data_IF_094141679707
#
_entry.id   IF_094141679707
#
_cell.length_a   1.000
_cell.length_b   1.000
_cell.length_c   1.000
_cell.angle_alpha   90.00
_cell.angle_beta   90.00
_cell.angle_gamma   90.00
#
_symmetry.space_group_name_H-M   'P 1'
#
loop_
_entity.id
_entity.type
_entity.pdbx_description
1 polymer ?
#
# COMPACT_ATOMS: atom_id res chain seq x y z
N UNK A 1 1.74 14.57 15.58
CA UNK A 1 2.53 14.09 14.67
C UNK A 1 2.41 12.25 14.68
N UNK A 2 1.70 11.73 15.16
CA UNK A 2 1.77 9.85 14.50
C UNK A 2 0.77 10.38 13.61
N UNK A 3 -0.68 11.41 13.68
CA UNK A 3 -1.87 11.76 12.74
C UNK A 3 -0.86 11.62 11.66
N UNK A 4 0.02 12.75 11.58
CA UNK A 4 0.38 12.90 10.53
C UNK A 4 0.83 12.01 9.86
N UNK A 5 1.52 11.44 10.22
CA UNK A 5 2.56 10.00 9.72
C UNK A 5 1.42 9.23 9.56
N UNK A 6 0.72 8.89 10.23
CA UNK A 6 -0.56 7.95 9.64
C UNK A 6 -1.39 8.15 8.19
N UNK A 7 -1.79 9.50 8.10
CA UNK A 7 -2.13 10.39 7.11
C UNK A 7 -1.24 10.04 5.75
N UNK A 8 -0.20 10.13 6.11
CA UNK A 8 0.59 9.74 4.83
C UNK A 8 0.98 8.85 4.58
N UNK A 9 0.80 7.36 5.10
CA UNK A 9 0.97 5.72 5.00
C UNK A 9 -0.22 5.76 4.19
N UNK A 10 -1.56 5.79 4.74
CA UNK A 10 -2.67 5.73 4.54
C UNK A 10 -2.83 6.41 2.50
N UNK A 11 -2.26 8.07 2.55
CA UNK A 11 -2.18 8.20 1.05
C UNK A 11 -1.21 7.32 0.30
N UNK A 12 0.04 6.72 0.80
CA UNK A 12 0.65 5.87 -0.09
C UNK A 12 -0.05 5.12 -0.42
N UNK A 13 -1.01 4.35 0.59
CA UNK A 13 -1.34 2.96 -0.03
C UNK A 13 -2.08 3.45 -0.58
N UNK A 14 -3.27 4.27 -0.48
CA UNK A 14 -4.33 4.67 -1.40
C UNK A 14 -3.48 4.87 -3.17
N UNK A 15 -2.40 5.37 -3.48
CA UNK A 15 -1.84 5.64 -4.45
C UNK A 15 -1.50 4.46 -5.03
N UNK A 16 -1.13 3.50 -4.07
CA UNK A 16 -0.63 2.43 -5.03
C UNK A 16 -2.04 1.23 -5.16
N UNK A 17 -2.96 1.34 -4.47
CA UNK A 17 -3.64 0.96 -4.92
C UNK A 17 -4.42 1.24 -6.26
N UNK A 18 -4.73 2.92 -6.29
CA UNK A 18 -4.60 2.98 -7.47
C UNK A 18 -3.75 2.59 -8.78
N UNK A 19 -2.44 2.84 -8.68
CA UNK A 19 -1.60 2.14 -9.49
C UNK A 19 -2.13 0.93 -9.97
N UNK A 20 -2.29 -0.04 -8.51
CA UNK A 20 -2.43 -1.62 -8.99
C UNK A 20 -3.70 -1.95 -9.74
N UNK A 21 -5.11 -0.87 -9.39
CA UNK A 21 -5.72 -1.23 -10.49
C UNK A 21 -5.80 -0.75 -12.12
N UNK A 22 -4.98 0.69 -12.43
CA UNK A 22 -4.27 1.03 -13.76
C UNK A 22 -3.42 0.05 -14.33
N UNK A 23 -2.89 -0.93 -13.44
CA UNK A 23 -1.94 -2.05 -14.05
C UNK A 23 -2.84 -3.15 -14.73
N UNK A 24 -3.86 -3.32 -13.62
CA UNK A 24 -4.83 -4.80 -14.40
C UNK A 24 -5.90 -4.46 -15.49
N UNK A 25 -5.86 -2.82 -15.70
CA UNK A 25 -6.58 -2.26 -16.66
C UNK A 25 -5.80 -2.39 -17.85
N UNK A 26 -4.49 -1.45 -17.95
CA UNK A 26 -3.70 -1.56 -18.76
C UNK A 26 -2.88 -3.26 -19.50
N UNK A 27 -2.63 -3.55 -18.47
CA UNK A 27 -1.91 -5.44 -18.77
C UNK A 27 -2.70 -6.53 -18.30
N UNK A 28 -3.92 -6.30 -18.05
CA UNK A 28 -4.89 -7.54 -17.98
C UNK A 28 -3.72 -8.70 -16.97
N UNK A 29 -3.91 -9.94 -17.58
CA UNK A 29 -3.20 -11.03 -16.97
C UNK A 29 -2.21 -10.74 -17.69
N UNK A 30 -1.36 -10.61 -18.68
CA UNK A 30 -0.10 -10.35 -19.18
C UNK A 30 0.76 -10.82 -17.97
N UNK A 31 2.65 -11.56 -17.96
CA UNK A 31 3.09 -11.91 -17.14
C UNK A 31 3.75 -10.69 -17.15
N UNK A 32 4.22 -9.70 -17.85
CA UNK A 32 4.75 -7.95 -16.89
C UNK A 32 3.78 -7.59 -16.30
N UNK A 33 2.49 -7.80 -16.46
CA UNK A 33 1.63 -6.92 -15.90
C UNK A 33 1.47 -7.65 -14.53
N UNK A 34 1.62 -9.17 -14.52
CA UNK A 34 1.54 -9.93 -13.27
C UNK A 34 2.81 -9.47 -11.99
N UNK A 35 4.06 -9.21 -12.90
CA UNK A 35 5.55 -9.17 -12.18
C UNK A 35 5.09 -7.99 -11.49
N UNK A 36 5.14 -6.95 -12.07
CA UNK A 36 4.30 -5.21 -11.53
C UNK A 36 3.38 -5.34 -10.21
N UNK A 37 2.22 -6.29 -10.02
CA UNK A 37 1.26 -6.51 -9.50
C UNK A 37 1.58 -6.72 -8.38
N UNK A 38 2.46 -8.09 -8.30
CA UNK A 38 3.25 -8.60 -7.33
C UNK A 38 3.86 -7.73 -6.51
N UNK A 39 4.79 -6.85 -7.04
CA UNK A 39 5.79 -5.97 -6.45
C UNK A 39 4.90 -4.81 -5.50
N UNK A 40 4.07 -4.10 -6.41
CA UNK A 40 2.89 -3.31 -5.76
C UNK A 40 2.18 -3.94 -4.43
N UNK A 41 1.70 -5.06 -4.63
CA UNK A 41 1.14 -6.01 -3.38
C UNK A 41 2.28 -6.37 -2.29
N UNK A 42 3.21 -6.69 -2.65
CA UNK A 42 4.30 -6.30 -1.50
C UNK A 42 4.32 -5.40 -0.98
N UNK A 43 4.43 -3.68 -1.41
CA UNK A 43 4.87 -3.06 -1.01
C UNK A 43 3.76 -2.21 0.03
N UNK A 44 2.16 -2.55 -0.55
CA UNK A 44 0.89 -2.59 0.04
C UNK A 44 0.90 -3.07 1.86
N UNK A 45 1.00 -4.17 1.23
CA UNK A 45 1.25 -5.39 3.05
C UNK A 45 2.18 -4.09 3.52
N UNK A 46 3.75 -4.18 3.47
CA UNK A 46 4.52 -3.39 3.80
C UNK A 46 4.22 -2.37 4.44
N UNK A 47 3.51 -1.51 4.09
CA UNK A 47 3.22 -0.37 4.11
C UNK A 47 1.68 -0.61 5.39
N UNK A 48 0.97 -1.38 4.98
CA UNK A 48 -0.11 -1.73 6.08
C UNK A 48 0.27 -2.59 7.62
N UNK A 49 1.49 -3.10 7.00
CA UNK A 49 1.97 -3.64 8.58
C UNK A 49 2.64 -2.35 9.66
N UNK A 50 3.06 -1.71 8.73
CA UNK A 50 3.79 -0.24 9.24
C UNK A 50 2.42 0.51 10.05
N UNK A 51 1.46 0.65 9.16
CA UNK A 51 0.45 1.52 9.90
C UNK A 51 -0.64 0.87 10.96
N UNK A 52 -0.38 -0.93 10.91
CA UNK A 52 -1.06 -1.14 12.31
C UNK A 52 -0.04 -1.23 13.17
N UNK A 53 1.55 -0.91 13.15
CA UNK A 53 2.61 -0.97 14.16
C UNK A 53 2.17 0.30 15.00
N UNK A 54 2.20 1.43 14.15
CA UNK A 54 1.79 2.80 14.83
C UNK A 54 0.55 2.77 15.14
N UNK A 55 -0.04 2.82 14.78
CA UNK A 55 -1.43 2.39 15.58
C UNK A 55 -1.68 1.97 16.35
N UNK A 56 -1.00 0.21 17.18
CA UNK A 56 -1.25 -0.30 18.10
C UNK A 56 0.06 0.60 18.73
N UNK A 57 0.89 0.82 18.84
CA UNK A 57 1.72 1.77 19.64
C UNK A 57 1.08 2.97 20.15
N UNK A 58 0.40 3.83 19.53
CA UNK A 58 -0.51 5.27 19.98
C UNK A 58 -1.40 4.33 20.64
N UNK A 59 -2.13 3.55 20.47
CA UNK A 59 -3.16 2.56 21.75
C UNK A 59 -2.43 2.51 22.92
N UNK A 60 -1.49 2.12 22.90
CA UNK A 60 -0.82 1.83 23.78
C UNK A 60 0.05 2.41 24.64
N UNK A 61 0.49 3.90 24.18
CA UNK A 61 1.21 4.76 24.44
C UNK A 61 -0.25 5.57 25.79
#
# INVERSE_FOLDING_TARGET
MQEEAIKRIEKIIEMYQVQFADLEELFGRSSKGNKLKKKLEKEIRLFNYILKRIKKEEMNG
#
